data_IF_394910648448
#
_entry.id   IF_394910648448
#
_cell.length_a   1.000
_cell.length_b   1.000
_cell.length_c   1.000
_cell.angle_alpha   90.00
_cell.angle_beta   90.00
_cell.angle_gamma   90.00
#
_symmetry.space_group_name_H-M   'P 1'
#
loop_
_entity.id
_entity.type
_entity.pdbx_description
1 polymer ?
#
# COMPACT_ATOMS: atom_id res chain seq x y z
N UNK A 1 -4.28 6.42 1.24
CA UNK A 1 -2.70 6.64 1.22
C UNK A 1 -1.95 6.56 0.47
N UNK A 2 -2.24 5.26 0.13
CA UNK A 2 -1.38 4.48 -1.06
C UNK A 2 -1.87 4.98 -2.56
N UNK A 3 -2.64 5.34 -3.13
CA UNK A 3 -3.69 5.96 -4.18
C UNK A 3 -2.64 7.02 -4.32
N UNK A 4 -2.16 8.05 -3.25
CA UNK A 4 -2.15 9.42 -2.96
C UNK A 4 -0.29 9.22 -3.05
N UNK A 5 0.45 8.33 -2.56
CA UNK A 5 1.63 7.93 -3.08
C UNK A 5 1.96 7.60 -4.51
N UNK A 6 0.96 7.03 -4.86
CA UNK A 6 1.21 6.11 -6.72
C UNK A 6 1.59 7.53 -6.89
N UNK A 7 0.54 8.81 -7.19
CA UNK A 7 0.26 9.70 -7.74
C UNK A 7 1.35 10.59 -7.32
N UNK A 8 1.75 10.75 -6.49
CA UNK A 8 3.21 11.25 -5.98
C UNK A 8 4.30 11.41 -7.25
N UNK A 9 4.78 9.83 -6.47
CA UNK A 9 5.89 9.65 -7.32
C UNK A 9 5.61 8.74 -8.69
N UNK A 10 5.00 8.70 -9.13
CA UNK A 10 4.94 8.25 -10.35
C UNK A 10 3.59 9.20 -11.59
N UNK A 11 2.99 10.10 -10.89
CA UNK A 11 2.42 10.90 -11.97
C UNK A 11 2.72 12.35 -11.79
N UNK A 12 3.69 13.05 -12.91
CA UNK A 12 4.13 14.29 -13.41
C UNK A 12 3.42 14.98 -14.40
N UNK A 13 2.78 15.33 -14.36
CA UNK A 13 2.32 16.29 -15.74
C UNK A 13 3.45 16.98 -16.64
N UNK A 14 4.25 16.79 -15.81
CA UNK A 14 6.07 17.32 -17.06
C UNK A 14 6.16 16.03 -17.97
N UNK A 15 5.94 14.69 -17.24
CA UNK A 15 6.06 13.54 -18.11
C UNK A 15 5.12 13.33 -19.72
N UNK A 16 4.14 14.40 -19.90
CA UNK A 16 3.26 13.87 -20.95
C UNK A 16 3.83 13.70 -22.16
N UNK A 17 4.83 13.97 -22.76
CA UNK A 17 6.06 13.71 -23.83
C UNK A 17 6.38 12.22 -23.75
N UNK A 18 6.47 11.75 -22.63
CA UNK A 18 7.34 10.68 -22.05
C UNK A 18 6.32 9.08 -22.17
N UNK A 19 6.75 8.61 -22.89
CA UNK A 19 5.75 7.23 -23.77
C UNK A 19 6.23 6.36 -22.62
N UNK A 20 4.53 5.90 -22.42
CA UNK A 20 4.40 4.55 -20.90
C UNK A 20 4.19 5.11 -19.70
N UNK A 21 4.81 6.43 -19.37
CA UNK A 21 4.62 7.01 -18.30
C UNK A 21 2.55 7.38 -17.77
N UNK A 22 2.30 7.23 -16.52
CA UNK A 22 0.96 7.08 -16.00
C UNK A 22 0.38 8.89 -16.77
N UNK A 23 1.10 10.05 -16.77
CA UNK A 23 0.64 11.27 -17.45
C UNK A 23 0.44 10.79 -18.28
N UNK A 24 1.22 10.23 -19.17
CA UNK A 24 0.92 10.23 -21.20
C UNK A 24 0.08 9.02 -20.94
N UNK A 25 -0.19 8.05 -20.37
CA UNK A 25 -1.32 7.00 -20.31
C UNK A 25 -2.50 7.70 -20.48
N UNK A 26 -2.66 8.43 -19.13
CA UNK A 26 -4.00 9.29 -18.84
C UNK A 26 -4.54 9.90 -20.12
N UNK A 27 -3.51 10.63 -21.00
CA UNK A 27 -3.79 11.41 -22.05
C UNK A 27 -4.26 10.96 -23.25
N UNK A 28 -3.70 9.24 -23.32
CA UNK A 28 -4.09 8.72 -24.77
C UNK A 28 -5.38 7.74 -24.59
N UNK A 29 -6.35 7.43 -23.46
CA UNK A 29 -7.55 7.27 -22.93
C UNK A 29 -8.41 8.29 -22.67
N UNK A 30 -7.88 9.86 -22.54
CA UNK A 30 -8.61 11.16 -22.80
C UNK A 30 -9.43 11.12 -21.09
N UNK A 31 -8.85 10.90 -19.92
CA UNK A 31 -9.35 10.17 -18.77
C UNK A 31 -9.16 11.78 -17.86
N UNK A 32 -10.09 12.70 -18.04
CA UNK A 32 -9.81 13.77 -17.98
C UNK A 32 -10.01 14.08 -16.27
N UNK A 33 -11.46 13.23 -16.38
CA UNK A 33 -11.54 13.26 -14.29
C UNK A 33 -10.23 12.90 -13.51
N UNK A 34 -9.16 12.46 -14.11
CA UNK A 34 -7.72 12.27 -13.28
C UNK A 34 -7.30 12.92 -13.51
N UNK A 35 -7.02 14.14 -12.17
CA UNK A 35 -6.01 14.68 -12.26
C UNK A 35 -4.44 14.93 -11.08
N UNK A 36 -3.70 16.01 -10.66
CA UNK A 36 -2.65 15.31 -10.00
C UNK A 36 -3.04 14.98 -8.51
N UNK A 37 -1.92 14.71 -7.75
CA UNK A 37 -1.93 14.11 -6.53
C UNK A 37 -3.02 15.17 -5.39
N UNK A 38 -3.64 16.35 -5.60
CA UNK A 38 -4.11 17.13 -4.92
C UNK A 38 -5.76 17.00 -4.61
N UNK A 39 -5.92 15.98 -5.60
CA UNK A 39 -7.40 15.40 -6.18
C UNK A 39 -7.56 14.41 -6.02
N UNK A 40 -6.70 13.34 -5.55
CA UNK A 40 -6.94 12.08 -5.49
C UNK A 40 -7.95 11.76 -4.10
N UNK A 41 -7.79 12.66 -3.15
CA UNK A 41 -9.24 12.74 -2.33
C UNK A 41 -10.25 12.98 -2.54
N UNK A 42 -10.38 13.96 -3.25
CA UNK A 42 -11.76 14.12 -3.75
C UNK A 42 -12.16 13.79 -4.81
N UNK A 43 -11.29 13.07 -6.08
CA UNK A 43 -11.83 11.90 -6.99
C UNK A 43 -11.48 11.04 -6.92
N UNK A 44 -11.94 10.58 -5.82
CA UNK A 44 -10.91 8.87 -5.26
C UNK A 44 -11.54 7.62 -6.70
N UNK A 45 -12.70 7.44 -6.86
CA UNK A 45 -13.12 6.57 -7.64
C UNK A 45 -12.10 6.41 -9.07
N UNK A 46 -12.40 8.05 -9.40
CA UNK A 46 -11.65 8.21 -10.75
C UNK A 46 -9.74 7.28 -10.85
N UNK A 47 -9.42 8.65 -9.80
CA UNK A 47 -8.06 8.18 -9.65
C UNK A 47 -7.55 6.75 -9.48
N UNK A 48 -8.55 6.03 -8.73
CA UNK A 48 -8.19 4.75 -8.01
C UNK A 48 -8.73 3.20 -9.30
N UNK A 49 -10.07 4.07 -10.53
CA UNK A 49 -10.00 3.39 -11.61
C UNK A 49 -8.74 3.07 -12.57
N UNK A 50 -8.49 4.40 -12.85
CA UNK A 50 -7.26 4.90 -14.04
C UNK A 50 -6.12 3.81 -13.64
N UNK A 51 -5.88 3.92 -12.04
CA UNK A 51 -4.50 3.13 -11.53
C UNK A 51 -4.77 1.47 -12.12
N UNK A 52 -5.92 0.66 -11.74
CA UNK A 52 -6.22 -0.47 -11.96
C UNK A 52 -6.31 -0.83 -13.59
N UNK A 53 -6.45 0.75 -14.26
CA UNK A 53 -6.89 0.06 -15.63
C UNK A 53 -5.11 0.41 -16.64
N UNK A 54 -4.21 1.22 -15.66
CA UNK A 54 -2.69 0.96 -16.09
C UNK A 54 -2.27 -0.21 -15.45
N UNK A 55 -2.52 -0.91 -14.36
CA UNK A 55 -2.20 -2.12 -13.33
C UNK A 55 -2.32 -2.94 -15.26
N UNK A 56 -3.84 -2.93 -15.20
CA UNK A 56 -3.90 -3.79 -16.08
C UNK A 56 -3.47 -4.11 -17.64
N UNK A 57 -3.24 -2.99 -17.84
CA UNK A 57 -2.16 -2.93 -19.09
C UNK A 57 -0.52 -3.19 -18.90
N UNK A 58 -0.33 -3.13 -17.90
CA UNK A 58 1.38 -3.05 -17.20
C UNK A 58 1.34 -4.90 -17.13
N UNK A 59 0.56 -5.65 -16.30
CA UNK A 59 0.09 -6.79 -16.21
C UNK A 59 0.23 -7.55 -17.46
N UNK A 60 -0.43 -7.00 -18.82
CA UNK A 60 -0.87 -7.63 -19.79
C UNK A 60 0.64 -7.50 -20.66
N UNK A 61 1.27 -6.43 -20.88
CA UNK A 61 2.56 -6.28 -21.32
C UNK A 61 3.75 -7.29 -20.68
N UNK A 62 3.58 -6.98 -19.43
CA UNK A 62 4.77 -8.04 -19.23
C UNK A 62 4.51 -9.88 -19.23
N UNK A 63 3.09 -9.87 -19.50
CA UNK A 63 2.63 -11.06 -19.18
C UNK A 63 2.92 -11.23 -20.67
N UNK A 64 2.91 -10.63 -21.64
CA UNK A 64 3.33 -11.13 -23.09
C UNK A 64 4.89 -11.08 -23.17
N UNK A 65 5.32 -10.29 -22.64
CA UNK A 65 6.83 -10.29 -22.92
C UNK A 65 7.03 -11.33 -22.50
N UNK A 66 7.17 -12.07 -20.82
CA UNK A 66 7.33 -13.26 -20.85
C UNK A 66 6.76 -15.10 -21.80
N UNK A 67 5.71 -14.23 -22.07
CA UNK A 67 5.22 -15.79 -23.13
C UNK A 67 5.74 -15.49 -24.76
N UNK A 68 6.62 -14.17 -25.01
CA UNK A 68 7.24 -13.90 -26.40
C UNK A 68 6.07 -13.75 -27.13
N UNK A 69 4.77 -12.77 -26.33
CA UNK A 69 3.99 -12.45 -27.68
C UNK A 69 4.37 -10.70 -27.89
N UNK A 70 3.92 -10.59 -29.58
CA UNK A 70 4.39 -9.14 -30.48
C UNK A 70 2.97 -8.74 -30.37
N UNK A 71 2.30 -9.59 -30.28
CA UNK A 71 0.56 -9.04 -30.36
C UNK A 71 -0.17 -9.79 -29.48
N UNK A 72 -1.64 -9.20 -29.24
CA UNK A 72 -2.39 -10.29 -28.09
C UNK A 72 -3.30 -11.00 -29.16
N UNK A 73 -3.15 -11.07 -30.49
CA UNK A 73 -3.68 -12.39 -30.95
C UNK A 73 -2.93 -13.34 -31.47
N UNK A 74 -1.13 -12.93 -31.12
CA UNK A 74 -0.24 -14.24 -31.62
C UNK A 74 0.07 -15.00 -30.79
N UNK A 75 0.41 -16.41 -30.81
CA UNK A 75 0.51 -17.46 -30.44
C UNK A 75 1.65 -17.77 -29.31
N UNK A 76 1.72 -17.73 -28.10
CA UNK A 76 2.83 -17.96 -27.28
C UNK A 76 3.83 -18.86 -27.75
N UNK A 77 4.88 -18.04 -27.95
CA UNK A 77 6.35 -18.76 -28.11
C UNK A 77 7.18 -19.79 -27.05
N UNK A 78 6.37 -19.04 -25.56
CA UNK A 78 6.84 -20.28 -24.70
C UNK A 78 5.59 -19.55 -23.55
N UNK A 79 4.91 -20.49 -22.78
CA UNK A 79 3.93 -20.93 -21.92
C UNK A 79 2.57 -21.08 -22.98
N UNK A 80 2.59 -22.25 -23.38
CA UNK A 80 1.23 -22.66 -24.44
C UNK A 80 0.10 -22.92 -23.29
N UNK A 81 -1.34 -22.11 -23.77
CA UNK A 81 -2.38 -22.15 -23.06
C UNK A 81 -3.53 -23.04 -23.12
N UNK A 82 -2.70 -23.99 -24.67
CA UNK A 82 -3.70 -24.75 -24.80
C UNK A 82 -3.35 -26.04 -24.15
N UNK A 83 -2.58 -26.45 -23.84
CA UNK A 83 -2.04 -27.55 -22.45
C UNK A 83 -3.18 -27.68 -21.62
N UNK A 84 -3.75 -26.67 -21.39
CA UNK A 84 -4.37 -26.70 -20.04
C UNK A 84 -6.04 -27.27 -20.17
N UNK A 85 -6.20 -27.78 -20.76
CA UNK A 85 -7.55 -28.47 -21.26
C UNK A 85 -7.46 -29.72 -20.72
N UNK A 86 -6.01 -30.23 -21.00
CA UNK A 86 -5.56 -31.61 -20.56
C UNK A 86 -5.02 -31.71 -18.86
N UNK A 87 -5.02 -30.86 -18.24
CA UNK A 87 -4.71 -30.05 -17.26
C UNK A 87 -5.65 -30.52 -16.09
N UNK A 88 -5.50 -30.87 -14.84
CA UNK A 88 -6.42 -30.92 -13.72
C UNK A 88 -6.72 -29.06 -12.90
N UNK A 89 -7.66 -29.11 -12.74
CA UNK A 89 -7.42 -27.51 -12.28
C UNK A 89 -6.36 -26.99 -11.01
N UNK A 90 -5.74 -28.52 -10.41
CA UNK A 90 -4.47 -28.11 -8.86
C UNK A 90 -3.43 -27.35 -10.48
N UNK A 91 -3.31 -28.52 -11.12
CA UNK A 91 -1.79 -28.44 -12.32
C UNK A 91 -2.63 -27.03 -12.90
N UNK A 92 -3.54 -26.82 -13.56
CA UNK A 92 -3.64 -25.24 -14.05
C UNK A 92 -3.48 -24.09 -13.27
N UNK A 93 -3.90 -24.42 -11.69
CA UNK A 93 -3.46 -23.53 -10.83
C UNK A 93 -1.92 -23.25 -10.79
N UNK A 94 -1.19 -24.55 -10.73
CA UNK A 94 0.22 -24.44 -10.68
C UNK A 94 0.64 -24.26 -11.60
N UNK A 95 0.16 -24.23 -13.28
CA UNK A 95 0.81 -23.31 -14.22
C UNK A 95 0.46 -21.74 -14.23
N UNK A 96 -0.50 -21.24 -13.50
CA UNK A 96 -0.79 -19.98 -13.81
C UNK A 96 -0.20 -19.31 -12.30
N UNK A 97 0.24 -20.31 -11.36
CA UNK A 97 1.36 -19.37 -10.17
C UNK A 97 2.87 -19.54 -11.27
N UNK A 98 3.35 -20.52 -11.59
CA UNK A 98 4.48 -20.44 -12.49
C UNK A 98 4.62 -19.40 -13.53
N UNK A 99 3.65 -19.23 -14.39
CA UNK A 99 3.57 -17.96 -15.06
C UNK A 99 3.60 -16.61 -14.20
N UNK A 100 2.97 -16.38 -13.14
CA UNK A 100 3.20 -15.22 -12.43
C UNK A 100 4.32 -15.21 -11.97
N UNK A 101 5.18 -15.59 -10.96
CA UNK A 101 6.58 -16.15 -10.67
C UNK A 101 7.40 -15.80 -11.56
N UNK A 102 7.42 -15.93 -13.08
CA UNK A 102 7.74 -15.62 -14.10
C UNK A 102 7.66 -14.44 -14.50
N UNK A 103 6.80 -13.68 -14.56
CA UNK A 103 6.36 -12.43 -14.22
C UNK A 103 6.88 -11.15 -13.36
N UNK A 104 6.88 -11.86 -12.45
CA UNK A 104 7.09 -11.25 -10.67
C UNK A 104 8.25 -11.28 -10.85
N UNK A 105 9.65 -12.00 -11.24
CA UNK A 105 11.32 -12.25 -11.57
C UNK A 105 11.03 -11.65 -12.38
N UNK A 106 10.76 -11.44 -14.03
CA UNK A 106 11.57 -10.53 -14.88
C UNK A 106 11.66 -9.45 -14.53
N UNK A 107 9.96 -8.53 -14.43
CA UNK A 107 9.46 -7.52 -14.46
C UNK A 107 9.32 -6.70 -13.04
N UNK A 108 8.96 -7.35 -12.12
CA UNK A 108 9.19 -6.41 -10.72
C UNK A 108 9.81 -6.80 -9.41
N UNK A 109 10.49 -8.00 -10.08
CA UNK A 109 11.63 -8.63 -8.55
C UNK A 109 12.61 -8.06 -8.60
N UNK A 110 13.22 -6.94 -9.69
CA UNK A 110 13.99 -6.58 -10.29
C UNK A 110 15.75 -7.04 -9.18
N UNK A 111 15.67 -6.59 -8.32
CA UNK A 111 16.60 -7.34 -7.07
C UNK A 111 16.68 -7.95 -6.79
N UNK A 112 16.28 -9.43 -7.07
CA UNK A 112 16.02 -10.30 -5.78
C UNK A 112 15.93 -10.88 -4.49
N UNK A 113 15.79 -11.86 -4.19
CA UNK A 113 15.72 -12.40 -2.81
C UNK A 113 17.03 -11.85 -1.79
N UNK A 114 17.83 -11.59 -2.30
CA UNK A 114 19.13 -11.39 -1.79
C UNK A 114 19.20 -9.87 -0.74
N UNK A 115 18.76 -8.83 -1.44
CA UNK A 115 18.60 -7.38 -0.73
C UNK A 115 17.35 -7.28 0.20
N UNK A 116 16.64 -8.51 0.81
CA UNK A 116 15.70 -8.75 1.81
C UNK A 116 16.59 -8.89 2.67
N UNK A 117 17.32 -10.08 2.25
CA UNK A 117 17.88 -10.80 3.59
C UNK A 117 19.08 -9.85 4.24
N UNK A 118 20.11 -9.17 3.16
CA UNK A 118 20.52 -7.98 3.78
C UNK A 118 19.99 -6.60 4.75
N UNK A 119 18.73 -6.49 4.32
CA UNK A 119 17.94 -5.71 5.16
C UNK A 119 17.64 -6.49 6.32
N UNK A 120 17.30 -7.43 6.41
CA UNK A 120 16.68 -8.38 8.06
C UNK A 120 18.07 -8.69 8.58
N UNK A 121 19.29 -9.04 8.39
CA UNK A 121 20.49 -8.47 9.09
C UNK A 121 20.77 -7.25 9.50
N UNK A 122 20.70 -6.55 8.69
CA UNK A 122 20.73 -4.89 9.47
C UNK A 122 20.07 -4.36 10.77
N UNK A 123 18.82 -4.93 9.99
CA UNK A 123 18.07 -4.83 11.18
C UNK A 123 18.14 -5.14 12.28
N UNK A 124 18.23 -6.11 12.04
CA UNK A 124 19.18 -7.56 13.74
C UNK A 124 20.20 -6.78 14.34
N UNK A 125 21.00 -6.65 13.26
CA UNK A 125 22.25 -5.95 14.12
C UNK A 125 21.93 -4.54 14.67
N UNK A 126 20.96 -3.61 14.51
CA UNK A 126 20.58 -2.65 15.04
C UNK A 126 20.16 -2.63 16.27
N UNK A 127 18.95 -3.84 16.21
CA UNK A 127 17.96 -3.83 17.66
C UNK A 127 19.49 -4.69 18.53
N UNK A 128 20.35 -5.61 18.15
CA UNK A 128 21.42 -6.05 18.76
C UNK A 128 22.57 -4.81 19.62
N UNK A 129 22.26 -4.04 18.91
CA UNK A 129 23.46 -2.84 19.66
C UNK A 129 22.67 -1.98 19.96
N UNK A 130 21.33 -1.61 20.25
CA UNK A 130 20.36 -0.99 21.06
C UNK A 130 20.02 -2.00 22.49
N UNK A 131 20.07 -3.22 22.15
CA UNK A 131 20.03 -3.79 23.75
C UNK A 131 21.17 -3.55 24.13
N UNK A 132 22.39 -3.45 23.35
CA UNK A 132 23.80 -3.67 24.61
C UNK A 132 23.61 -2.02 25.25
N UNK A 133 23.19 -1.21 24.25
CA UNK A 133 23.67 0.58 24.88
C UNK A 133 22.48 0.32 25.92
N UNK A 134 21.03 -0.14 26.19
CA UNK A 134 20.35 -0.58 27.10
C UNK A 134 20.69 -1.09 28.51
N UNK A 135 21.36 -2.45 28.46
CA UNK A 135 22.04 -2.81 29.01
C UNK A 135 22.78 -2.17 30.30
N UNK A 136 23.22 -0.81 29.83
CA UNK A 136 24.51 0.06 30.22
C UNK A 136 23.53 0.83 30.43
N UNK A 137 22.48 1.42 30.32
CA UNK A 137 22.05 2.37 31.40
C UNK A 137 21.46 1.80 32.93
N UNK A 138 21.66 2.65 33.60
CA UNK A 138 21.21 2.61 35.05
C UNK A 138 20.19 3.53 35.20
N UNK A 139 18.76 2.40 35.61
CA UNK A 139 17.50 2.90 36.11
C UNK A 139 17.63 3.96 37.38
N UNK A 140 18.54 3.21 38.45
CA UNK A 140 18.08 4.40 39.47
C UNK A 140 19.25 6.02 39.24
N UNK A 141 20.14 5.91 38.87
CA UNK A 141 21.01 7.25 38.67
C UNK A 141 20.30 7.83 37.31
N UNK A 142 19.26 7.07 36.36
CA UNK A 142 19.02 7.67 35.30
C UNK A 142 20.21 8.15 34.21
N UNK A 143 21.28 7.17 34.08
CA UNK A 143 22.44 7.47 33.62
C UNK A 143 22.84 6.24 32.40
N UNK A 144 23.67 6.49 31.89
CA UNK A 144 24.78 5.52 31.15
C UNK A 144 25.84 5.44 31.48
N UNK A 145 26.20 4.03 32.17
CA UNK A 145 27.19 3.86 32.69
C UNK A 145 28.44 3.01 31.89
N UNK A 146 29.39 3.62 31.59
CA UNK A 146 30.45 2.56 30.64
C UNK A 146 31.24 1.79 31.44
N UNK A 147 32.16 0.93 31.25
CA UNK A 147 32.82 0.00 31.79
C UNK A 147 34.04 0.52 32.17
N UNK A 148 34.52 2.22 31.43
CA UNK A 148 35.68 2.93 32.04
C UNK A 148 35.42 4.14 33.25
N UNK A 149 34.02 3.35 33.33
CA UNK A 149 33.36 4.27 34.70
C UNK A 149 32.70 5.54 34.69
N UNK A 150 33.06 6.09 33.15
CA UNK A 150 32.28 7.58 33.02
C UNK A 150 30.71 7.19 33.54
N UNK A 151 29.85 8.38 33.10
CA UNK A 151 28.83 8.22 33.33
C UNK A 151 28.19 9.36 32.34
N UNK A 152 26.99 8.96 31.55
CA UNK A 152 26.58 10.06 30.59
C UNK A 152 24.88 10.12 31.01
N UNK A 153 24.50 11.14 31.29
CA UNK A 153 22.58 11.72 30.88
C UNK A 153 22.34 11.22 29.94
N UNK A 154 22.65 11.50 28.94
CA UNK A 154 22.17 11.21 27.39
C UNK A 154 23.04 10.22 26.52
N UNK A 155 22.08 9.18 26.01
CA UNK A 155 22.58 7.99 24.97
C UNK A 155 23.46 8.69 23.84
N UNK A 156 23.08 10.02 23.28
CA UNK A 156 23.93 10.60 22.29
C UNK A 156 25.44 10.93 22.98
N UNK A 157 25.48 11.48 23.92
CA UNK A 157 26.96 11.79 24.42
C UNK A 157 27.75 10.30 24.78
N UNK A 158 26.89 9.31 25.24
CA UNK A 158 27.92 8.09 25.42
C UNK A 158 27.87 7.41 24.35
N UNK A 159 27.27 7.17 23.29
CA UNK A 159 27.57 6.56 21.63
C UNK A 159 29.15 7.22 21.50
N UNK A 160 29.20 8.61 21.42
CA UNK A 160 30.55 9.39 21.04
C UNK A 160 31.68 9.36 21.65
N UNK A 161 31.32 9.02 23.21
CA UNK A 161 32.39 8.10 23.87
C UNK A 161 33.06 6.92 23.53
N UNK A 162 31.42 6.06 23.48
CA UNK A 162 31.96 4.28 23.17
C UNK A 162 32.75 4.78 21.65
N UNK A 163 32.34 5.40 20.86
CA UNK A 163 33.12 5.94 19.49
C UNK A 163 34.73 6.49 19.69
N UNK A 164 34.77 7.39 20.57
CA UNK A 164 36.26 7.63 20.52
C UNK A 164 37.12 6.99 21.53
N UNK A 165 36.63 6.27 22.97
CA UNK A 165 37.56 5.99 23.82
C UNK A 165 37.42 4.42 24.18
N UNK A 166 36.51 3.58 22.97
CA UNK A 166 36.43 2.08 23.29
C UNK A 166 36.18 1.27 21.66
N UNK A 167 36.36 2.63 20.53
CA UNK A 167 36.47 2.09 19.63
C UNK A 167 34.65 1.07 18.84
N UNK A 168 34.26 1.56 19.21
CA UNK A 168 32.53 0.83 19.12
C UNK A 168 32.51 1.53 17.50
N UNK A 169 31.96 0.59 16.69
CA UNK A 169 31.65 1.32 15.58
C UNK A 169 29.81 1.38 15.37
N UNK A 170 29.46 2.35 15.21
CA UNK A 170 28.00 2.49 15.16
C UNK A 170 27.57 2.31 13.48
N UNK A 171 26.75 1.74 13.02
CA UNK A 171 26.12 1.72 11.58
C UNK A 171 25.53 2.69 11.60
N UNK A 172 26.20 3.22 10.36
CA UNK A 172 25.77 4.68 9.53
C UNK A 172 25.49 4.09 7.91
N UNK A 173 24.26 4.79 7.29
CA UNK A 173 23.71 4.53 6.36
C UNK A 173 24.96 4.04 5.28
N UNK A 174 25.09 3.44 4.76
CA UNK A 174 25.86 3.18 3.45
C UNK A 174 25.90 3.90 2.76
N UNK A 175 26.67 5.09 2.13
CA UNK A 175 26.50 5.81 0.31
C UNK A 175 26.49 5.06 -0.81
N UNK A 176 25.48 4.25 -1.43
CA UNK A 176 25.29 3.70 -2.61
C UNK A 176 25.72 4.60 -3.68
N UNK A 177 26.76 3.96 -4.40
CA UNK A 177 27.02 4.38 -5.79
C UNK A 177 25.73 4.31 -6.90
N UNK A 178 25.62 4.98 -7.37
CA UNK A 178 24.50 5.26 -8.50
C UNK A 178 24.89 3.78 -9.72
N UNK A 179 24.07 2.71 -9.46
CA UNK A 179 24.28 1.61 -11.00
C UNK A 179 24.09 2.07 -11.89
N UNK A 180 24.65 1.57 -12.78
CA UNK A 180 24.32 2.33 -14.22
C UNK A 180 23.40 0.95 -14.69
N UNK A 181 21.67 1.30 -14.96
CA UNK A 181 21.07 0.46 -15.09
C UNK A 181 19.45 1.33 -15.61
N UNK A 182 19.03 0.28 -16.14
CA UNK A 182 17.30 0.48 -16.86
C UNK A 182 16.85 1.49 -16.22
N UNK A 183 16.36 2.60 -15.75
CA UNK A 183 15.72 3.36 -14.90
C UNK A 183 14.44 4.00 -15.29
N UNK A 184 13.94 3.52 -16.72
CA UNK A 184 12.39 2.95 -16.72
C UNK A 184 12.27 1.97 -16.34
N UNK A 185 13.09 0.90 -16.56
CA UNK A 185 12.65 -0.68 -15.70
C UNK A 185 12.49 -0.73 -14.67
N UNK A 186 13.30 0.05 -13.43
CA UNK A 186 13.02 0.41 -11.84
C UNK A 186 11.92 1.21 -11.94
N UNK A 187 11.55 2.17 -13.08
CA UNK A 187 10.59 2.91 -12.72
C UNK A 187 9.14 2.30 -12.60
N UNK A 188 8.77 1.57 -14.10
CA UNK A 188 8.15 -0.01 -13.84
C UNK A 188 7.54 -0.79 -13.02
N UNK A 189 8.55 -1.35 -12.52
CA UNK A 189 9.00 -1.89 -11.28
C UNK A 189 8.05 -1.63 -10.47
N UNK A 190 8.91 -0.22 -9.79
CA UNK A 190 8.63 0.56 -8.57
C UNK A 190 6.91 0.64 -8.58
N UNK A 191 6.21 1.29 -10.11
CA UNK A 191 4.93 1.74 -10.03
C UNK A 191 4.38 0.16 -9.85
N UNK A 192 4.51 -0.75 -10.64
CA UNK A 192 3.85 -2.38 -10.43
C UNK A 192 3.71 -2.68 -9.11
N UNK A 193 4.77 -2.87 -8.28
CA UNK A 193 4.75 -2.94 -6.72
C UNK A 193 3.62 -2.10 -6.24
N UNK A 194 3.58 -1.09 -6.41
CA UNK A 194 2.76 0.08 -5.25
C UNK A 194 1.45 -0.41 -5.77
N UNK A 195 1.34 -0.40 -6.75
CA UNK A 195 -0.33 -0.88 -7.84
C UNK A 195 -0.74 -2.13 -7.36
N UNK A 196 0.39 -3.05 -7.19
CA UNK A 196 -0.24 -4.48 -6.84
C UNK A 196 -0.69 -4.48 -5.32
N UNK A 197 0.29 -3.75 -4.59
CA UNK A 197 -0.32 -3.64 -2.88
C UNK A 197 -1.25 -2.88 -3.17
N UNK A 198 -1.66 -1.56 -3.39
CA UNK A 198 -3.17 -0.77 -3.45
C UNK A 198 -4.09 -2.09 -4.08
N UNK A 199 -3.97 -2.98 -4.88
CA UNK A 199 -4.95 -3.93 -5.61
C UNK A 199 -5.27 -4.68 -4.55
N UNK A 200 -4.26 -5.41 -3.88
CA UNK A 200 -4.46 -6.34 -3.02
C UNK A 200 -4.74 -5.67 -1.35
N UNK A 201 -4.94 -4.67 -1.10
CA UNK A 201 -5.18 -4.18 -0.08
C UNK A 201 -7.23 -3.57 -0.48
N UNK A 202 -7.30 -3.24 -1.62
CA UNK A 202 -8.60 -3.13 -2.02
C UNK A 202 -9.33 -4.80 -1.61
N UNK A 203 -8.79 -5.41 -2.25
CA UNK A 203 -9.15 -6.76 -2.67
C UNK A 203 -9.44 -7.65 -1.05
N UNK A 204 -8.48 -7.84 0.09
CA UNK A 204 -8.57 -7.88 1.33
C UNK A 204 -9.75 -7.10 1.68
N UNK A 205 -9.86 -6.14 1.40
CA UNK A 205 -10.96 -5.42 2.15
C UNK A 205 -12.69 -5.25 1.74
N UNK A 206 -12.36 -6.25 0.75
CA UNK A 206 -13.89 -7.00 -0.07
C UNK A 206 -14.00 -8.48 0.45
N UNK A 207 -12.88 -9.01 0.75
CA UNK A 207 -12.94 -10.26 0.97
C UNK A 207 -13.11 -10.60 2.57
N UNK A 208 -12.64 -9.11 3.71
CA UNK A 208 -12.82 -9.24 4.81
C UNK A 208 -11.64 -10.09 5.49
N UNK A 209 -10.38 -10.12 4.94
CA UNK A 209 -9.29 -10.71 5.22
C UNK A 209 -8.22 -9.69 5.74
N UNK A 210 -8.31 -9.94 7.37
CA UNK A 210 -8.04 -9.40 8.23
C UNK A 210 -6.12 -9.54 8.28
N UNK A 211 -5.52 -10.88 7.84
CA UNK A 211 -4.26 -11.38 7.48
C UNK A 211 -4.28 -10.66 6.55
N UNK A 212 -4.37 -10.52 5.06
CA UNK A 212 -3.92 -9.57 4.08
C UNK A 212 -3.98 -8.48 4.35
N UNK A 213 -5.17 -7.94 5.17
CA UNK A 213 -5.00 -6.20 5.44
C UNK A 213 -3.87 -5.79 6.15
N UNK A 214 -3.57 -6.56 7.31
CA UNK A 214 -2.41 -6.21 8.04
C UNK A 214 -1.22 -6.49 7.44
N UNK A 215 -0.97 -7.22 6.92
CA UNK A 215 0.22 -7.69 6.07
C UNK A 215 0.49 -6.68 5.21
N UNK A 216 -0.17 -6.38 4.28
CA UNK A 216 -0.42 -4.61 3.14
C UNK A 216 0.20 -3.69 4.03
N UNK A 217 -0.62 -3.49 5.46
CA UNK A 217 -0.29 -2.34 6.22
C UNK A 217 1.67 -2.06 6.47
N UNK A 218 2.06 -3.07 6.56
CA UNK A 218 3.45 -3.04 6.70
C UNK A 218 3.84 -2.84 5.43
N UNK A 219 3.93 -2.71 4.10
CA UNK A 219 4.31 -2.51 3.06
C UNK A 219 4.19 -0.78 2.96
N UNK A 220 2.47 -0.39 3.15
CA UNK A 220 2.06 0.95 3.11
C UNK A 220 2.70 1.47 4.01
N UNK A 221 3.16 1.03 5.08
CA UNK A 221 3.78 2.11 6.75
C UNK A 221 5.08 2.49 5.32
N UNK A 222 5.90 1.70 4.90
CA UNK A 222 7.23 1.56 4.22
C UNK A 222 6.86 3.27 3.44
N UNK A 223 6.05 2.93 2.83
CA UNK A 223 5.76 4.05 1.39
C UNK A 223 5.10 5.18 2.09
N UNK A 224 4.60 4.92 3.24
CA UNK A 224 4.34 6.54 3.85
C UNK A 224 5.06 7.05 4.63
N UNK A 225 6.53 6.23 5.18
CA UNK A 225 7.57 6.96 5.13
C UNK A 225 8.23 7.44 4.51
N UNK A 226 8.64 6.74 3.06
CA UNK A 226 9.57 7.28 1.60
C UNK A 226 8.34 8.63 1.29
N UNK A 227 7.09 8.94 1.39
CA UNK A 227 6.09 9.71 1.19
C UNK A 227 6.26 10.78 1.89
N UNK A 228 6.88 11.00 3.27
CA UNK A 228 6.17 11.85 3.79
C UNK A 228 5.56 11.98 4.98
N UNK A 229 4.39 10.82 4.38
CA UNK A 229 3.16 10.98 5.08
C UNK A 229 3.07 10.29 6.90
N UNK A 230 3.41 11.52 7.97
CA UNK A 230 3.70 11.05 9.03
C UNK A 230 2.29 10.58 9.51
N UNK A 231 1.76 11.02 9.78
CA UNK A 231 0.18 10.79 9.95
C UNK A 231 -0.17 9.31 9.78
N UNK A 232 0.10 8.83 8.53
CA UNK A 232 -0.55 7.89 8.40
C UNK A 232 0.32 6.69 8.60
N UNK A 233 2.13 6.65 8.05
CA UNK A 233 3.15 6.35 9.28
C UNK A 233 2.75 5.60 10.65
N UNK A 234 2.26 6.93 11.34
CA UNK A 234 2.00 6.29 13.04
C UNK A 234 0.83 5.85 13.21
N UNK A 235 0.02 5.96 12.18
CA UNK A 235 -1.38 5.45 12.17
C UNK A 235 -1.17 3.67 11.89
N UNK A 236 -0.73 3.52 10.73
CA UNK A 236 -0.35 1.89 10.42
C UNK A 236 0.60 1.21 11.72
N UNK A 237 1.31 1.95 11.60
CA UNK A 237 2.40 1.37 12.90
C UNK A 237 1.28 1.11 14.07
N UNK A 238 0.48 1.89 14.77
CA UNK A 238 -0.29 2.02 16.16
C UNK A 238 -1.39 0.69 15.53
N UNK A 239 -1.50 0.11 14.80
CA UNK A 239 -2.34 -0.70 13.94
C UNK A 239 -1.94 -2.02 14.27
N UNK A 240 -0.67 -2.19 13.40
CA UNK A 240 0.28 -3.22 14.00
C UNK A 240 0.69 -3.66 15.36
N UNK A 241 1.02 -2.10 16.31
CA UNK A 241 0.93 -2.73 17.69
C UNK A 241 0.23 -3.16 18.17
N UNK A 242 -1.12 -2.35 17.98
CA UNK A 242 -2.59 -3.48 18.64
C UNK A 242 -2.40 -4.37 18.37
N UNK A 243 -2.41 -5.28 17.19
CA UNK A 243 -2.30 -6.38 16.72
C UNK A 243 -1.32 -7.56 17.54
N UNK A 244 0.08 -7.03 17.57
CA UNK A 244 1.46 -8.00 18.00
C UNK A 244 1.48 -7.75 19.44
N UNK A 245 1.09 -6.45 20.04
CA UNK A 245 2.10 -5.95 21.38
C UNK A 245 0.65 -5.81 22.68
N UNK A 246 0.30 -4.89 21.78
CA UNK A 246 -0.64 -3.92 23.42
C UNK A 246 -1.86 -4.22 23.55
N UNK A 247 -2.73 -5.03 22.67
CA UNK A 247 -3.72 -6.01 22.83
C UNK A 247 -3.80 -7.16 23.47
N UNK A 248 -4.30 -7.56 24.34
CA UNK A 248 -4.94 -9.01 24.02
C UNK A 248 -5.13 -10.06 23.21
N UNK A 249 -4.74 -10.96 23.35
CA UNK A 249 -4.86 -11.97 22.29
C UNK A 249 -6.46 -11.77 21.73
N UNK A 250 -7.28 -12.04 22.41
CA UNK A 250 -8.84 -11.79 21.75
C UNK A 250 -9.43 -10.44 21.44
N UNK A 251 -8.92 -9.63 22.13
CA UNK A 251 -8.83 -7.78 22.14
C UNK A 251 -8.15 -8.14 20.07
N UNK A 252 -6.46 -8.51 20.11
CA UNK A 252 -6.21 -8.28 18.72
C UNK A 252 -6.95 -9.00 17.86
N UNK A 253 -7.12 -10.13 18.13
CA UNK A 253 -8.00 -11.07 17.00
C UNK A 253 -8.97 -10.28 16.82
N UNK A 254 -10.07 -9.46 18.19
CA UNK A 254 -11.31 -8.67 17.30
C UNK A 254 -11.05 -7.30 16.28
N UNK A 255 -10.44 -6.72 16.96
CA UNK A 255 -9.60 -6.08 16.15
C UNK A 255 -9.14 -6.31 14.60
N UNK A 256 -8.94 -6.97 14.88
CA UNK A 256 -7.82 -7.47 13.04
C UNK A 256 -9.40 -7.88 12.58
N UNK A 257 -10.18 -8.96 12.74
CA UNK A 257 -11.66 -9.10 12.49
C UNK A 257 -12.15 -7.99 11.75
N UNK A 258 -12.72 -7.47 13.01
CA UNK A 258 -13.31 -5.64 12.73
C UNK A 258 -12.77 -4.65 12.09
N UNK A 259 -12.31 -5.15 10.90
CA UNK A 259 -11.45 -3.80 10.22
C UNK A 259 -12.39 -3.69 9.03
N UNK A 260 -13.30 -4.73 9.03
CA UNK A 260 -14.32 -4.62 7.88
C UNK A 260 -15.59 -4.77 8.54
N UNK A 261 -16.81 -4.61 7.12
CA UNK A 261 -18.21 -5.39 8.39
C UNK A 261 -18.92 -5.84 6.32
N UNK A 262 -19.53 -6.72 6.54
CA UNK A 262 -20.12 -7.34 5.45
C UNK A 262 -22.18 -6.62 5.86
N UNK A 263 -22.25 -5.44 4.95
CA UNK A 263 -23.69 -5.14 5.22
C UNK A 263 -24.73 -6.18 4.24
N UNK A 264 -24.18 -6.81 3.09
CA UNK A 264 -25.06 -7.74 2.26
C UNK A 264 -24.80 -9.02 2.23
N UNK A 265 -23.73 -9.70 3.13
CA UNK A 265 -23.73 -11.20 3.20
C UNK A 265 -23.47 -11.72 2.51
N UNK A 266 -22.57 -11.10 1.24
CA UNK A 266 -21.53 -11.66 0.01
C UNK A 266 -20.36 -11.73 0.43
N UNK A 267 -19.73 -13.02 -0.64
CA UNK A 267 -18.17 -13.31 -0.07
C UNK A 267 -17.35 -12.06 -0.17
N UNK A 268 -17.69 -11.71 -1.02
CA UNK A 268 -16.81 -10.12 -1.73
C UNK A 268 -17.40 -8.75 -1.39
N UNK A 269 -18.66 -8.68 -0.77
CA UNK A 269 -19.78 -7.73 -0.07
C UNK A 269 -19.04 -6.82 1.43
N UNK A 270 -17.77 -6.90 1.82
CA UNK A 270 -17.00 -6.40 2.89
C UNK A 270 -16.97 -4.92 2.48
N UNK A 271 -16.85 -4.11 3.33
CA UNK A 271 -16.09 -2.32 3.56
C UNK A 271 -15.56 -2.17 4.76
N UNK A 272 -14.34 -1.56 4.26
CA UNK A 272 -13.68 -0.98 5.56
C UNK A 272 -14.57 -0.41 5.94
N UNK A 273 -14.46 -0.66 7.81
CA UNK A 273 -15.05 -0.10 8.85
C UNK A 273 -15.31 1.52 8.75
N UNK A 274 -14.39 2.39 8.26
CA UNK A 274 -14.19 3.67 8.37
C UNK A 274 -14.89 3.94 7.50
N UNK A 275 -15.11 3.48 5.81
CA UNK A 275 -16.12 3.91 5.02
C UNK A 275 -17.60 3.75 5.83
N UNK A 276 -18.30 2.35 6.10
CA UNK A 276 -19.01 2.19 7.27
C UNK A 276 -19.36 3.69 8.44
N UNK A 277 -18.11 3.78 9.09
CA UNK A 277 -18.64 4.79 9.65
C UNK A 277 -18.86 6.45 9.13
N UNK A 278 -18.41 6.40 8.06
CA UNK A 278 -18.89 7.46 7.08
C UNK A 278 -20.15 7.67 6.65
N UNK A 279 -20.83 6.12 6.34
CA UNK A 279 -21.90 5.96 5.75
C UNK A 279 -23.12 6.49 6.68
N UNK A 280 -22.81 5.41 8.36
CA UNK A 280 -23.81 6.22 9.09
C UNK A 280 -24.07 7.71 9.57
N UNK A 281 -22.30 8.13 10.02
CA UNK A 281 -22.37 9.64 9.93
C UNK A 281 -23.20 10.71 8.39
N UNK A 282 -22.93 10.04 7.42
CA UNK A 282 -23.34 10.76 6.18
C UNK A 282 -25.19 10.51 6.55
N UNK A 283 -25.80 9.52 6.64
CA UNK A 283 -27.10 9.11 7.33
C UNK A 283 -27.70 9.81 8.13
N UNK A 284 -27.27 10.36 9.35
CA UNK A 284 -27.07 11.15 10.51
C UNK A 284 -27.47 12.63 10.25
N UNK A 285 -26.48 12.70 8.99
CA UNK A 285 -26.13 14.19 8.75
C UNK A 285 -27.65 14.64 7.88
N UNK A 286 -27.71 13.78 6.94
CA UNK A 286 -29.16 14.42 6.34
C UNK A 286 -30.45 13.86 7.25
N UNK A 287 -30.65 13.07 7.67
CA UNK A 287 -31.71 13.22 9.05
C UNK A 287 -31.57 14.85 9.84
N UNK A 288 -30.75 14.92 10.30
CA UNK A 288 -30.29 16.02 10.97
C UNK A 288 -30.79 17.14 10.21
N UNK A 289 -30.09 17.41 8.81
CA UNK A 289 -30.82 18.64 7.75
C UNK A 289 -32.37 18.81 7.57
N UNK A 290 -32.87 17.37 7.70
CA UNK A 290 -34.40 17.50 7.42
C UNK A 290 -34.95 17.97 8.17
N UNK A 291 -34.60 18.10 9.45
CA UNK A 291 -35.41 18.78 10.41
C UNK A 291 -35.50 20.31 10.61
N UNK A 292 -34.90 20.76 9.82
CA UNK A 292 -34.82 22.15 9.67
C UNK A 292 -34.94 23.16 10.83
N UNK A 293 -35.92 23.96 11.32
CA UNK A 293 -36.06 24.77 12.14
C UNK A 293 -36.30 24.49 13.61
N UNK A 294 -36.64 22.99 13.22
CA UNK A 294 -36.93 22.04 14.24
C UNK A 294 -35.03 21.45 15.25
N UNK A 295 -33.86 21.42 14.96
CA UNK A 295 -33.04 21.32 14.72
C UNK A 295 -32.21 21.58 16.42
N UNK A 296 -32.31 21.35 17.41
CA UNK A 296 -31.86 21.11 18.91
C UNK A 296 -31.49 20.12 18.90
N UNK A 297 -29.88 20.15 20.19
CA UNK A 297 -29.77 19.36 20.56
C UNK A 297 -30.03 17.90 20.92
N UNK A 298 -31.19 18.26 21.64
CA UNK A 298 -32.07 16.98 21.97
C UNK A 298 -32.83 15.96 20.73
N UNK A 299 -33.15 17.16 20.05
CA UNK A 299 -33.45 16.30 18.49
C UNK A 299 -32.76 15.57 17.41
N UNK A 300 -31.35 16.43 17.49
CA UNK A 300 -30.30 15.69 16.77
C UNK A 300 -29.86 14.45 17.57
N UNK A 301 -29.81 14.21 18.68
CA UNK A 301 -29.46 13.07 19.84
C UNK A 301 -30.36 11.70 19.53
N UNK A 302 -31.74 12.58 19.67
CA UNK A 302 -33.04 11.21 18.90
C UNK A 302 -32.88 10.78 18.09
N UNK A 303 -32.55 11.99 17.16
CA UNK A 303 -32.86 11.38 15.56
C UNK A 303 -30.99 10.54 15.17
N UNK A 304 -30.07 10.61 15.66
CA UNK A 304 -29.50 9.79 15.96
C UNK A 304 -29.08 8.46 16.25
N UNK A 305 -29.96 7.98 17.51
CA UNK A 305 -30.04 6.89 18.73
C UNK A 305 -31.23 6.47 17.42
N UNK A 306 -32.31 6.67 16.47
CA UNK A 306 -33.51 6.56 16.27
C UNK A 306 -32.93 5.69 14.43
N UNK A 307 -31.97 6.37 13.99
CA UNK A 307 -31.58 6.40 12.57
C UNK A 307 -31.83 4.92 12.13
N UNK A 308 -30.97 3.91 12.81
CA UNK A 308 -31.16 2.32 12.18
C UNK A 308 -32.06 2.11 12.46
N UNK A 309 -33.01 2.62 13.54
CA UNK A 309 -34.30 1.86 13.37
C UNK A 309 -35.09 1.78 12.17
N UNK A 310 -34.64 3.12 12.11
CA UNK A 310 -35.65 3.63 10.81
C UNK A 310 -35.57 3.26 9.53
N UNK A 311 -33.70 3.02 9.40
CA UNK A 311 -34.06 2.30 8.13
C UNK A 311 -34.18 1.22 7.75
N UNK A 312 -33.96 0.64 8.87
CA UNK A 312 -34.48 -1.18 8.85
C UNK A 312 -35.64 -1.35 8.93
N UNK A 313 -37.08 -0.55 9.44
CA UNK A 313 -38.53 -0.46 9.26
C UNK A 313 -38.59 -0.13 7.99
N UNK A 314 -37.50 0.88 7.22
CA UNK A 314 -37.94 1.70 5.83
C UNK A 314 -37.81 0.69 4.68
N UNK A 315 -36.45 -0.37 4.94
CA UNK A 315 -35.95 -1.47 3.77
C UNK A 315 -37.31 -2.62 4.28
N UNK A 316 -37.32 -2.73 5.75
CA UNK A 316 -38.55 -4.19 5.91
C UNK A 316 -40.16 -3.84 5.10
N UNK A 317 -40.49 -2.33 5.44
CA UNK A 317 -41.76 -1.81 4.63
C UNK A 317 -41.44 -2.57 3.06
N UNK A 318 -40.37 -1.91 2.65
CA UNK A 318 -39.90 -2.48 0.95
C UNK A 318 -39.97 -3.41 0.61
N UNK A 319 -39.77 -4.46 1.25
CA UNK A 319 -39.88 -5.81 1.01
C UNK A 319 -41.22 -6.01 1.20
N UNK A 320 -41.98 -5.84 2.02
CA UNK A 320 -43.63 -6.42 2.51
C UNK A 320 -44.19 -5.77 1.14
N UNK A 321 -44.15 -4.50 0.84
CA UNK A 321 -44.92 -4.20 -0.59
C UNK A 321 -44.26 -4.50 -1.81
N UNK A 322 -43.54 -5.33 -1.51
CA UNK A 322 -42.77 -5.72 -3.11
C UNK A 322 -42.29 -4.50 -4.11
N UNK A 323 -41.71 -3.57 -3.04
CA UNK A 323 -41.30 -2.43 -4.06
C UNK A 323 -39.73 -2.52 -4.79
N UNK A 324 -39.81 -2.38 -5.54
CA UNK A 324 -38.56 -2.76 -6.84
C UNK A 324 -37.23 -2.01 -5.98
N UNK A 325 -36.32 -2.32 -5.33
CA UNK A 325 -34.77 -1.45 -5.32
C UNK A 325 -34.35 0.02 -6.44
N UNK A 326 -34.55 0.53 -6.37
CA UNK A 326 -34.72 1.65 -7.22
C UNK A 326 -32.94 1.83 -6.93
N UNK A 327 -32.16 1.96 -8.25
CA UNK A 327 -30.54 1.72 -8.39
C UNK A 327 -30.21 0.58 -8.74
N UNK A 328 -30.38 0.21 -9.53
CA UNK A 328 -29.27 -1.35 -9.88
C UNK A 328 -28.45 -0.81 -10.34
N UNK A 329 -27.07 -1.95 -9.95
CA UNK A 329 -25.65 -2.08 -10.16
C UNK A 329 -25.87 -1.93 -11.95
N UNK A 330 -25.37 -0.15 -11.94
CA UNK A 330 -24.41 -0.08 -12.84
C UNK A 330 -23.66 -1.09 -14.21
N UNK A 331 -24.12 -1.21 -15.50
CA UNK A 331 -23.50 -1.77 -16.02
C UNK A 331 -22.16 -1.87 -16.33
N UNK A 332 -21.01 -2.76 -16.24
CA UNK A 332 -19.34 -2.82 -15.62
C UNK A 332 -19.08 -2.11 -17.29
N UNK A 333 -18.93 -1.08 -17.27
CA UNK A 333 -18.00 -0.72 -18.33
C UNK A 333 -17.07 -1.80 -19.18
N UNK A 334 -17.29 -2.03 -20.18
CA UNK A 334 -16.12 -2.66 -21.34
C UNK A 334 -14.77 -1.51 -21.21
N UNK A 335 -13.95 -2.12 -20.75
CA UNK A 335 -12.26 -1.70 -20.64
C UNK A 335 -11.49 -1.94 -21.59
N UNK A 336 -11.90 -3.00 -22.08
CA UNK A 336 -11.33 -3.54 -23.52
C UNK A 336 -9.91 -2.53 -24.14
N UNK A 337 -10.95 -1.80 -24.77
CA UNK A 337 -10.79 -0.53 -25.73
C UNK A 337 -9.19 0.04 -25.14
N UNK A 338 -9.91 0.96 -24.05
CA UNK A 338 -8.74 1.96 -23.36
C UNK A 338 -7.52 0.87 -22.81
N UNK A 339 -7.81 -0.06 -22.18
CA UNK A 339 -6.42 -1.09 -21.86
C UNK A 339 -5.71 -1.12 -22.98
N UNK A 340 -5.86 -2.07 -24.01
CA UNK A 340 -5.24 -1.92 -25.71
C UNK A 340 -4.69 -0.50 -26.03
N UNK A 341 -5.06 0.22 -25.77
CA UNK A 341 -4.74 1.58 -26.08
C UNK A 341 -3.24 1.75 -25.19
N UNK A 342 -3.64 1.70 -23.97
CA UNK A 342 -2.02 1.66 -23.02
C UNK A 342 -1.30 0.89 -23.25
N UNK A 343 -1.88 -0.97 -23.71
CA UNK A 343 -0.84 -1.53 -23.98
C UNK A 343 0.07 -1.29 -25.17
N UNK A 344 -0.86 -0.71 -26.21
CA UNK A 344 -0.03 -0.10 -27.57
C UNK A 344 0.92 0.62 -27.54
N UNK A 345 0.52 1.68 -25.97
CA UNK A 345 1.87 2.69 -26.14
C UNK A 345 3.27 2.01 -24.91
N UNK A 346 2.52 0.86 -24.39
CA UNK A 346 3.93 0.95 -23.47
C UNK A 346 4.69 -0.28 -24.25
N UNK A 347 4.15 -0.82 -25.26
CA UNK A 347 4.80 -1.62 -26.14
C UNK A 347 5.88 -0.89 -27.29
N UNK A 348 4.81 0.50 -27.65
CA UNK A 348 6.02 1.53 -28.61
C UNK A 348 6.97 2.24 -27.94
N UNK A 349 7.29 2.02 -26.41
CA UNK A 349 7.84 2.65 -25.11
C UNK A 349 8.97 1.89 -24.94
N UNK A 350 8.71 0.72 -25.31
CA UNK A 350 9.70 -0.59 -25.18
C UNK A 350 9.32 -0.66 -23.99
N UNK A 351 8.56 -0.55 -22.91
CA UNK A 351 8.55 -0.49 -21.74
C UNK A 351 9.03 -1.81 -20.88
N UNK A 352 8.77 -2.73 -21.74
CA UNK A 352 9.27 -4.30 -20.39
C UNK A 352 10.59 -4.83 -21.13
N UNK A 353 11.99 -4.00 -22.27
CA UNK A 353 12.48 -4.33 -22.68
C UNK A 353 13.63 -3.70 -21.69
N UNK A 354 14.98 -4.36 -21.25
CA UNK A 354 15.73 -3.96 -20.27
C UNK A 354 16.75 -2.97 -20.86
N UNK A 355 16.90 -1.47 -21.32
CA UNK A 355 17.76 -1.19 -21.95
C UNK A 355 18.48 -0.91 -20.97
N UNK A 356 19.97 -0.28 -20.92
CA UNK A 356 21.09 -0.20 -20.17
C UNK A 356 21.22 1.60 -20.52
N UNK A 357 21.21 2.84 -18.92
CA UNK A 357 21.18 3.85 -19.08
C UNK A 357 19.96 4.55 -19.63
N UNK A 358 18.79 3.33 -20.14
CA UNK A 358 17.30 4.71 -20.39
C UNK A 358 17.03 5.19 -19.05
N UNK A 359 16.45 6.32 -19.01
CA UNK A 359 15.97 7.20 -17.97
C UNK A 359 14.89 7.92 -18.67
N UNK A 360 13.50 8.04 -17.96
CA UNK A 360 12.79 9.29 -17.94
C UNK A 360 13.78 10.42 -17.85
N UNK A 361 13.40 11.75 -18.55
CA UNK A 361 13.51 12.97 -18.23
C UNK A 361 12.99 13.50 -17.33
N UNK A 362 11.71 13.26 -16.95
CA UNK A 362 10.76 14.18 -15.86
C UNK A 362 11.09 12.84 -14.32
N UNK A 363 12.01 11.71 -14.46
CA UNK A 363 12.36 10.77 -13.33
C UNK A 363 13.62 10.51 -13.55
N UNK A 364 14.09 11.84 -13.27
CA UNK A 364 15.90 11.52 -13.50
C UNK A 364 16.22 10.67 -11.60
N UNK A 365 17.27 9.54 -11.94
CA UNK A 365 17.56 8.88 -10.70
C UNK A 365 16.40 8.20 -10.10
N UNK A 366 15.22 8.08 -10.78
CA UNK A 366 14.37 6.85 -9.90
C UNK A 366 14.79 5.97 -9.32
N UNK A 367 14.96 5.34 -7.74
CA UNK A 367 15.00 4.27 -6.77
C UNK A 367 13.71 3.75 -7.09
N UNK A 368 13.66 2.16 -6.94
CA UNK A 368 12.70 1.26 -6.29
C UNK A 368 11.83 1.92 -5.08
N UNK A 369 11.02 2.11 -5.05
CA UNK A 369 10.17 2.60 -3.92
C UNK A 369 10.58 1.73 -2.10
N UNK A 370 10.86 0.76 -2.60
CA UNK A 370 11.20 -0.07 -0.86
C UNK A 370 13.08 0.21 -0.63
N UNK A 371 13.56 0.65 -1.87
CA UNK A 371 15.32 0.90 -1.55
C UNK A 371 15.36 2.61 -1.60
N UNK A 372 14.24 3.30 -1.09
CA UNK A 372 14.42 4.54 -0.66
C UNK A 372 13.85 4.35 1.00
N UNK A 373 13.53 3.26 1.29
CA UNK A 373 13.35 3.24 2.90
C UNK A 373 14.66 3.51 3.35
N UNK A 374 14.64 4.19 4.25
CA UNK A 374 16.40 4.73 4.57
C UNK A 374 16.02 4.00 6.07
N UNK A 375 16.43 2.41 5.91
CA UNK A 375 16.51 1.41 7.39
C UNK A 375 16.65 2.33 8.47
N UNK A 376 18.14 2.77 8.80
CA UNK A 376 18.68 3.26 9.81
C UNK A 376 17.36 4.68 10.51
N UNK A 377 16.76 5.29 10.06
CA UNK A 377 15.86 6.19 10.45
C UNK A 377 15.24 5.82 10.59
N UNK A 378 14.09 4.79 9.74
CA UNK A 378 12.97 4.18 10.37
C UNK A 378 13.35 3.28 11.44
N UNK A 379 14.28 2.83 12.16
CA UNK A 379 14.74 1.78 13.06
C UNK A 379 14.53 3.24 14.36
N UNK A 380 15.23 4.37 14.21
CA UNK A 380 15.24 5.38 15.26
C UNK A 380 13.96 5.48 15.93
N UNK A 381 13.20 5.71 14.38
CA UNK A 381 11.58 5.93 14.53
C UNK A 381 10.71 5.02 15.58
N UNK A 382 10.93 3.78 14.83
CA UNK A 382 10.23 2.68 15.02
C UNK A 382 10.43 2.39 16.72
N UNK A 383 11.57 2.63 17.17
CA UNK A 383 12.68 2.47 18.85
C UNK A 383 11.65 3.24 19.17
N UNK A 384 11.78 4.73 18.89
CA UNK A 384 11.23 6.09 19.64
C UNK A 384 9.26 5.78 19.73
N UNK A 385 8.46 4.84 18.79
CA UNK A 385 7.26 4.81 19.27
C UNK A 385 6.90 3.42 19.95
N UNK A 386 7.77 2.31 20.20
CA UNK A 386 7.78 1.41 20.93
C UNK A 386 7.84 1.60 22.63
N UNK A 387 9.24 2.74 22.52
CA UNK A 387 9.18 3.29 23.80
C UNK A 387 7.90 4.23 24.44
N UNK A 388 7.19 5.06 23.39
CA UNK A 388 6.29 5.94 23.49
C UNK A 388 4.68 4.51 23.94
N UNK A 389 4.79 3.49 23.63
CA UNK A 389 3.63 2.50 23.80
C UNK A 389 3.92 1.73 24.95
N UNK A 390 5.03 1.95 25.16
CA UNK A 390 5.23 1.12 26.32
C UNK A 390 4.95 1.93 27.74
N UNK A 391 4.87 2.90 27.24
CA UNK A 391 3.65 4.73 28.35
C UNK A 391 2.36 3.90 28.08
N UNK A 392 1.34 3.23 27.42
CA UNK A 392 0.38 3.41 26.69
C UNK A 392 -0.13 2.39 27.81
N UNK A 393 0.73 0.90 27.82
CA UNK A 393 0.37 -0.43 28.17
C UNK A 393 0.82 -0.54 30.27
N UNK A 394 1.37 0.63 30.60
CA UNK A 394 1.13 0.86 31.97
C UNK A 394 -0.04 1.45 32.36
#
# INVERSE_FOLDING_TARGET
MMLQFIYQEFYKPSSAFEQGTLYQLRNVIHRVDVTGKDKVVEAYRAHYAFVEDALDAFILGATMDVMGLNDLNGSPQQWNPNILSMYSNEEQLSWLRNLAEAVINKHINLQGSTHLQDLVEEAARLDAQNARLHSMFDAVTSQYMCTCQKNYNTIGHFKRHLEREHNWHFLTAAREEPKKGDKVAVWRSSFMKAALILRDTSDAYKMGDGNRIFLNAKFEMLCANVAGHTKYQLWLWRMMAYEQAILTPKQAFEYKWNTTANLNGTIDGNIPNDNLVEICVQLVKKKIKEQGSNFTFNSAQTTALACQIQDELRENIRYQVSMKPSGKSRTKTDKSSDINLMLMELMAGDIFENIQGRQFENFKNIKDVFEKVNLHKLHIWISKQKERASFEMM
#
